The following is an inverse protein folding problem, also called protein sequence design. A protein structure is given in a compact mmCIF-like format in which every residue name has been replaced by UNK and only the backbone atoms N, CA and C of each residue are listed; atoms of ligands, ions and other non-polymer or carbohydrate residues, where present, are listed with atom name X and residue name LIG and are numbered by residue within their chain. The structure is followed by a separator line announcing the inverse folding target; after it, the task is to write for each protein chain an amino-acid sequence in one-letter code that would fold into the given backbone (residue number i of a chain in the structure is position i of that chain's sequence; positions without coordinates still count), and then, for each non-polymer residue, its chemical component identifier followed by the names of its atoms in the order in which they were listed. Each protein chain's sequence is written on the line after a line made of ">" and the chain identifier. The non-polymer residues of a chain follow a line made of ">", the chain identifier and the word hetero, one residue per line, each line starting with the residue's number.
data_IF_596433492058
#
_entry.id   IF_596433492058
#
_cell.length_a   1.000
_cell.length_b   1.000
_cell.length_c   1.000
_cell.angle_alpha   90.00
_cell.angle_beta   90.00
_cell.angle_gamma   90.00
#
_symmetry.space_group_name_H-M   'P 1'
#
loop_
_entity.id
_entity.type
_entity.pdbx_description
1 polymer ?
#
# COMPACT_ATOMS: atom_id res chain seq x y z
N UNK A 1 -4.00 -10.70 -13.07
CA UNK A 1 -4.89 -9.97 -12.01
C UNK A 1 -5.22 -11.19 -10.95
N UNK A 2 -4.98 -11.08 -9.57
CA UNK A 2 -4.92 -11.87 -8.85
C UNK A 2 -5.79 -11.24 -7.40
N UNK A 3 -6.67 -11.61 -7.27
CA UNK A 3 -8.79 -11.14 -6.24
C UNK A 3 -7.68 -11.87 -4.57
N UNK A 4 -7.93 -11.21 -4.03
CA UNK A 4 -7.92 -11.71 -2.34
C UNK A 4 -8.87 -11.10 -1.65
N UNK A 5 -9.86 -11.72 -1.10
CA UNK A 5 -10.68 -11.84 -0.18
C UNK A 5 -9.83 -11.40 1.35
N UNK A 6 -9.99 -10.25 1.98
CA UNK A 6 -8.98 -10.23 2.85
C UNK A 6 -10.14 -10.71 4.41
N UNK A 7 -10.91 -12.36 4.11
CA UNK A 7 -11.95 -12.75 5.14
C UNK A 7 -10.75 -13.52 6.10
N UNK A 8 -9.78 -14.05 5.83
CA UNK A 8 -8.68 -14.69 6.93
C UNK A 8 -7.42 -14.31 6.97
N UNK A 9 -7.70 -13.59 8.05
CA UNK A 9 -6.38 -12.77 8.73
C UNK A 9 -5.22 -13.76 9.00
N UNK A 10 -5.28 -15.03 9.01
CA UNK A 10 -4.23 -15.83 9.09
C UNK A 10 -4.29 -17.34 8.03
N UNK A 11 -4.41 -16.38 6.71
CA UNK A 11 -4.46 -17.46 5.62
C UNK A 11 -3.14 -17.42 4.86
N UNK A 12 -2.14 -17.80 5.09
CA UNK A 12 -1.31 -18.02 3.83
C UNK A 12 -1.63 -17.69 2.76
N UNK A 13 -1.27 -16.43 1.78
CA UNK A 13 -1.84 -16.42 0.35
C UNK A 13 -0.60 -16.32 -0.50
N UNK A 14 0.62 -16.74 -0.07
CA UNK A 14 2.12 -16.28 -0.80
C UNK A 14 2.05 -17.77 -1.94
N UNK A 15 1.51 -18.74 -1.83
CA UNK A 15 1.55 -19.53 -3.04
C UNK A 15 0.19 -18.74 -3.88
N UNK A 16 -0.58 -18.69 -3.74
CA UNK A 16 -1.87 -17.67 -5.15
C UNK A 16 -1.02 -16.81 -5.27
N UNK A 17 -0.84 -15.91 -4.80
CA UNK A 17 0.33 -14.67 -4.95
C UNK A 17 1.45 -15.26 -6.33
N UNK A 18 2.71 -16.09 -5.69
CA UNK A 18 3.57 -16.99 -6.31
C UNK A 18 2.92 -17.67 -7.84
N UNK A 19 1.74 -18.11 -7.72
CA UNK A 19 1.27 -18.32 -8.96
C UNK A 19 0.56 -17.79 -10.22
N UNK A 20 0.21 -16.89 -9.08
CA UNK A 20 -0.92 -15.79 -10.13
C UNK A 20 0.09 -14.59 -10.76
N UNK A 21 1.34 -14.55 -10.09
CA UNK A 21 2.52 -13.61 -10.68
C UNK A 21 3.86 -14.12 -11.29
N UNK A 22 4.01 -15.50 -11.41
CA UNK A 22 5.04 -16.17 -11.60
C UNK A 22 6.20 -15.56 -10.64
N UNK A 23 7.19 -16.40 -10.89
CA UNK A 23 8.78 -16.14 -10.06
C UNK A 23 9.14 -14.69 -10.38
N UNK A 24 8.87 -13.86 -11.13
CA UNK A 24 9.54 -12.58 -11.65
C UNK A 24 8.26 -11.77 -11.69
N UNK A 25 6.82 -11.98 -11.93
CA UNK A 25 6.29 -11.14 -12.67
C UNK A 25 5.31 -10.22 -11.77
N UNK A 26 5.54 -9.05 -12.54
CA UNK A 26 5.11 -7.92 -11.97
C UNK A 26 3.51 -7.70 -12.32
N UNK A 27 2.45 -7.25 -11.34
CA UNK A 27 1.29 -7.63 -11.24
C UNK A 27 0.36 -6.88 -10.44
N UNK A 28 -0.95 -7.03 -10.80
CA UNK A 28 -1.99 -5.87 -9.71
C UNK A 28 -2.87 -7.50 -8.90
N UNK A 29 -2.18 -6.92 -7.56
CA UNK A 29 -3.58 -7.48 -6.40
C UNK A 29 -4.40 -6.87 -6.40
N UNK A 30 -5.82 -7.41 -6.51
CA UNK A 30 -6.79 -6.64 -6.28
C UNK A 30 -7.51 -7.48 -4.80
N UNK A 31 -7.27 -6.56 -3.52
CA UNK A 31 -7.97 -6.99 -2.39
C UNK A 31 -9.06 -6.50 -2.12
N UNK A 32 -10.53 -7.23 -1.70
CA UNK A 32 -11.58 -6.79 -1.43
C UNK A 32 -12.33 -7.20 -0.29
N UNK A 33 -13.24 -6.60 0.15
CA UNK A 33 -14.14 -6.77 1.88
C UNK A 33 -12.50 -6.37 2.62
N UNK A 34 -12.28 -4.80 2.83
CA UNK A 34 -11.64 -4.20 3.57
C UNK A 34 -12.31 -3.99 4.58
N UNK A 35 -12.35 -4.23 5.96
CA UNK A 35 -13.63 -3.82 7.20
C UNK A 35 -13.53 -2.33 6.90
N UNK A 36 -14.42 -1.10 6.71
CA UNK A 36 -14.09 0.30 6.87
C UNK A 36 -13.43 0.62 5.69
N UNK A 37 -13.15 0.19 4.48
CA UNK A 37 -12.71 0.66 3.10
C UNK A 37 -13.53 2.41 2.95
N UNK A 38 -14.43 2.17 2.72
CA UNK A 38 -15.51 2.95 2.08
C UNK A 38 -15.17 4.20 2.90
N UNK A 39 -15.13 4.46 4.23
CA UNK A 39 -15.08 5.59 5.15
C UNK A 39 -13.32 6.06 4.90
N UNK A 40 -12.92 5.30 5.20
CA UNK A 40 -11.43 5.54 5.16
C UNK A 40 -10.74 6.09 3.74
N UNK A 41 -11.40 5.66 2.97
CA UNK A 41 -11.15 6.08 1.64
C UNK A 41 -11.82 7.52 1.30
N UNK A 42 -12.80 7.76 1.81
CA UNK A 42 -13.78 9.24 1.86
C UNK A 42 -12.80 9.94 2.66
N UNK A 43 -12.52 9.77 4.00
CA UNK A 43 -11.48 10.26 4.88
C UNK A 43 -10.29 10.95 4.71
N UNK A 44 -9.22 9.70 3.95
CA UNK A 44 -8.33 9.81 3.66
C UNK A 44 -7.92 10.52 2.47
N UNK A 45 -8.72 10.43 1.24
CA UNK A 45 -8.61 11.21 -0.08
C UNK A 45 -8.59 12.61 0.18
N UNK A 46 -9.38 13.14 0.75
CA UNK A 46 -9.45 14.63 1.52
C UNK A 46 -8.21 15.17 2.18
N UNK A 47 -7.45 14.24 2.85
CA UNK A 47 -6.32 14.80 3.37
C UNK A 47 -4.82 14.93 3.07
N UNK A 48 -5.39 13.95 1.47
CA UNK A 48 -3.73 13.81 0.32
C UNK A 48 -3.52 14.97 0.04
N UNK A 49 -4.53 16.07 -0.21
CA UNK A 49 -4.00 17.21 -0.97
C UNK A 49 -3.86 18.15 0.22
N UNK A 50 -4.20 18.37 1.59
CA UNK A 50 -4.02 18.65 2.44
C UNK A 50 -2.43 18.84 2.99
N UNK A 51 -2.00 17.56 2.82
CA UNK A 51 -0.63 16.59 3.39
C UNK A 51 0.15 17.47 2.36
N UNK A 52 -0.08 17.33 0.50
CA UNK A 52 0.51 18.01 -0.14
C UNK A 52 0.99 19.51 -0.33
N UNK A 53 0.21 20.16 0.43
CA UNK A 53 0.36 21.94 0.78
C UNK A 53 1.02 22.42 2.11
N UNK A 54 1.20 21.13 3.16
CA UNK A 54 1.94 21.88 4.37
C UNK A 54 3.46 22.29 4.00
N UNK A 55 3.90 22.99 4.76
CA UNK A 55 5.14 23.72 4.69
C UNK A 55 6.02 22.46 4.12
N UNK A 56 6.94 22.58 3.99
CA UNK A 56 8.44 21.56 3.36
C UNK A 56 8.80 22.03 5.08
N UNK A 57 8.92 22.66 5.67
CA UNK A 57 9.76 22.36 7.14
C UNK A 57 8.57 21.15 7.86
N UNK A 58 7.47 21.27 7.59
CA UNK A 58 6.72 20.26 8.41
C UNK A 58 6.63 19.09 7.93
N UNK A 59 6.86 19.10 6.31
CA UNK A 59 7.36 17.55 5.60
C UNK A 59 7.94 16.86 6.03
N UNK A 60 8.87 17.58 6.35
CA UNK A 60 10.07 16.70 6.35
C UNK A 60 10.54 16.15 7.95
N UNK A 61 9.66 16.66 9.09
CA UNK A 61 9.55 16.52 9.86
C UNK A 61 9.06 14.95 10.25
N UNK A 62 7.93 14.81 9.22
CA UNK A 62 7.06 13.47 8.89
C UNK A 62 7.42 12.57 8.13
N UNK A 63 8.69 12.66 7.18
CA UNK A 63 9.79 11.96 6.64
C UNK A 63 10.66 11.18 7.91
N UNK A 64 10.06 9.79 8.07
CA UNK A 64 11.03 8.96 8.58
C UNK A 64 12.11 8.63 7.98
N UNK A 65 13.14 9.51 8.73
CA UNK A 65 14.34 9.41 8.38
C UNK A 65 15.42 7.58 7.97
N UNK A 66 14.60 7.15 9.12
CA UNK A 66 15.07 5.52 8.82
C UNK A 66 14.46 4.67 7.87
N UNK A 67 13.44 5.32 6.96
CA UNK A 67 12.46 4.52 6.03
C UNK A 67 13.22 4.90 4.74
N UNK A 68 14.54 5.84 4.79
CA UNK A 68 14.99 5.94 3.42
C UNK A 68 15.54 4.57 2.98
N UNK A 69 14.82 4.23 1.69
CA UNK A 69 15.96 2.97 0.90
C UNK A 69 16.80 3.54 -0.03
N UNK A 70 17.69 3.59 0.34
CA UNK A 70 18.57 3.62 -0.56
C UNK A 70 18.73 2.74 -1.53
N UNK A 71 17.71 2.87 -2.69
CA UNK A 71 18.40 2.38 -3.98
C UNK A 71 19.49 3.34 -5.05
N UNK A 72 20.54 2.71 -4.83
CA UNK A 72 21.45 2.75 -5.17
C UNK A 72 21.47 1.72 -5.77
N UNK A 73 20.46 1.78 -7.49
CA UNK A 73 20.63 0.82 -8.41
C UNK A 73 22.22 0.92 -8.92
N UNK A 74 23.10 -0.41 -9.27
CA UNK A 74 24.16 -0.21 -9.64
C UNK A 74 23.88 -0.33 -11.46
#
# INVERSE_FOLDING_TARGET
>A
MVFVASGDKNADLSMKIEQGFGPNGLGILSVTDVPGFSSLRQNLLHLAPRLANLPEDVKKDLEDHHSRSDSTFP
#
